data_IF_587698079491
#
_entry.id   IF_587698079491
#
_cell.length_a   1.000
_cell.length_b   1.000
_cell.length_c   1.000
_cell.angle_alpha   90.00
_cell.angle_beta   90.00
_cell.angle_gamma   90.00
#
_symmetry.space_group_name_H-M   'P 1'
#
loop_
_entity.id
_entity.type
_entity.pdbx_description
1 polymer ?
#
# COMPACT_ATOMS: atom_id res chain seq x y z
N UNK A 1 6.32 5.71 24.19
CA UNK A 1 6.52 4.32 23.27
C UNK A 1 5.82 4.38 22.05
N UNK A 2 6.36 4.38 20.66
CA UNK A 2 5.71 4.95 19.34
C UNK A 2 4.76 3.75 19.09
N UNK A 3 4.42 4.29 17.71
CA UNK A 3 3.46 2.64 17.16
C UNK A 3 4.52 1.25 16.81
N UNK A 4 5.80 1.46 16.40
CA UNK A 4 6.65 0.33 16.29
C UNK A 4 6.73 -0.23 17.21
N UNK A 5 7.62 0.61 18.67
CA UNK A 5 7.68 0.09 19.47
C UNK A 5 6.53 -1.34 19.89
N UNK A 6 5.12 -0.24 19.62
CA UNK A 6 3.78 -1.19 20.10
C UNK A 6 3.81 -2.40 19.54
N UNK A 7 4.29 -2.56 18.04
CA UNK A 7 3.72 -3.34 17.30
C UNK A 7 4.82 -4.69 17.21
N UNK A 8 6.16 -4.36 17.64
CA UNK A 8 7.81 -5.02 18.03
C UNK A 8 6.87 -6.19 19.44
N UNK A 9 6.71 -5.46 20.40
CA UNK A 9 6.00 -5.94 22.03
C UNK A 9 5.04 -7.15 21.73
N UNK A 10 3.91 -6.72 20.69
CA UNK A 10 3.17 -7.82 20.50
C UNK A 10 2.96 -8.77 19.26
N UNK A 11 4.25 -8.56 18.75
CA UNK A 11 4.54 -9.80 17.42
C UNK A 11 5.81 -10.58 17.60
N UNK A 12 5.96 -11.94 17.56
CA UNK A 12 6.64 -12.75 17.91
C UNK A 12 7.72 -12.73 16.70
N UNK A 13 7.67 -12.18 15.59
CA UNK A 13 8.37 -11.56 14.32
C UNK A 13 8.98 -10.43 14.55
N UNK A 14 9.70 -10.30 13.87
CA UNK A 14 10.46 -8.80 13.99
C UNK A 14 9.48 -8.07 13.04
N UNK A 15 9.43 -6.86 13.63
CA UNK A 15 8.41 -5.72 12.63
C UNK A 15 9.43 -4.86 12.41
N UNK A 16 9.97 -4.55 11.47
CA UNK A 16 11.12 -3.48 10.51
C UNK A 16 10.22 -2.11 10.07
N UNK A 17 10.84 -0.98 10.20
CA UNK A 17 10.67 0.10 9.59
C UNK A 17 10.86 -0.21 7.43
N UNK A 18 10.23 0.33 7.03
CA UNK A 18 10.53 0.12 5.74
C UNK A 18 11.92 1.13 5.57
N UNK A 19 12.31 1.72 6.28
CA UNK A 19 13.65 2.37 5.69
C UNK A 19 14.89 1.59 6.63
N UNK A 20 14.30 -0.04 7.01
CA UNK A 20 15.30 -1.06 7.50
C UNK A 20 16.16 -1.48 6.01
N UNK A 21 17.70 -1.76 5.88
CA UNK A 21 18.04 -2.41 5.09
C UNK A 21 17.43 -3.74 4.19
N UNK A 22 16.59 -4.34 4.95
CA UNK A 22 16.07 -5.70 5.02
C UNK A 22 15.34 -5.68 4.06
N UNK A 23 14.53 -4.48 3.67
CA UNK A 23 13.15 -4.30 3.00
C UNK A 23 13.85 -3.96 1.45
N UNK A 24 14.98 -3.90 1.24
CA UNK A 24 15.70 -3.41 -0.73
C UNK A 24 15.04 -5.03 -0.94
N UNK A 25 14.91 -5.92 -0.33
CA UNK A 25 14.94 -7.53 -1.25
C UNK A 25 13.44 -7.59 -1.75
N UNK A 26 12.16 -6.47 -1.59
CA UNK A 26 10.93 -6.62 -1.33
C UNK A 26 10.99 -5.71 -1.92
N UNK A 27 11.00 -4.54 -1.78
CA UNK A 27 10.79 -3.17 -2.49
C UNK A 27 11.68 -1.97 -2.37
N UNK A 28 11.28 -0.85 -2.51
CA UNK A 28 12.09 0.51 -2.31
C UNK A 28 10.46 1.50 -2.20
N UNK A 29 11.06 2.28 -1.15
CA UNK A 29 10.12 3.81 -0.92
C UNK A 29 10.27 5.06 -2.02
N UNK A 30 8.69 5.13 -2.85
CA UNK A 30 9.01 6.10 -3.92
C UNK A 30 8.77 7.39 -3.41
N UNK A 31 9.61 8.59 -3.39
CA UNK A 31 9.25 9.91 -2.75
C UNK A 31 9.08 10.78 -4.13
N UNK A 32 8.43 11.75 -4.10
CA UNK A 32 7.88 12.49 -5.14
C UNK A 32 6.74 12.54 -6.01
N UNK A 33 6.21 10.87 -6.26
CA UNK A 33 5.63 10.93 -6.30
C UNK A 33 4.18 11.32 -6.61
N UNK A 34 3.73 11.64 -5.09
CA UNK A 34 2.27 11.58 -4.99
C UNK A 34 2.53 13.11 -4.49
N UNK A 35 1.51 13.96 -4.67
CA UNK A 35 1.09 15.18 -4.35
C UNK A 35 0.16 15.69 -3.64
N UNK A 36 -0.25 16.92 -3.11
CA UNK A 36 -1.15 17.30 -2.08
C UNK A 36 -2.71 16.38 -3.02
N UNK A 37 -2.63 16.87 -3.56
CA UNK A 37 -4.19 16.40 -4.70
C UNK A 37 -4.49 15.01 -5.02
N UNK A 38 -3.13 14.04 -4.74
CA UNK A 38 -3.33 12.79 -4.38
C UNK A 38 -3.66 12.21 -3.15
N UNK A 39 -3.15 13.20 -2.47
CA UNK A 39 -3.72 12.23 -0.95
C UNK A 39 -5.01 13.02 -0.20
N UNK A 40 -5.62 13.85 -0.97
CA UNK A 40 -7.28 14.11 -0.99
C UNK A 40 -7.46 13.08 -1.12
N UNK A 41 -7.84 13.19 -2.45
CA UNK A 41 -8.66 11.73 -3.42
C UNK A 41 -8.03 10.58 -2.70
N UNK A 42 -7.00 10.27 -2.32
CA UNK A 42 -7.59 9.06 -1.47
C UNK A 42 -7.96 9.12 -0.01
N UNK A 43 -8.00 10.23 0.45
CA UNK A 43 -8.87 10.47 1.94
C UNK A 43 -10.45 10.40 1.58
N UNK A 44 -10.83 10.72 0.29
CA UNK A 44 -12.04 10.65 0.13
C UNK A 44 -12.48 9.42 -0.36
N UNK A 45 -11.78 8.39 -0.26
CA UNK A 45 -11.79 6.49 -0.11
C UNK A 45 -12.54 6.82 0.59
N UNK A 46 -13.77 5.81 0.37
CA UNK A 46 -14.60 5.22 1.67
C UNK A 46 -13.66 4.17 2.52
N UNK A 47 -13.77 4.59 4.34
CA UNK A 47 -12.92 3.70 4.93
C UNK A 47 -14.01 2.85 5.77
N UNK A 48 -13.98 1.29 5.78
CA UNK A 48 -14.80 0.76 6.63
C UNK A 48 -14.83 0.90 8.25
N UNK A 49 -15.99 0.61 8.90
CA UNK A 49 -15.61 0.91 10.21
C UNK A 49 -15.25 -0.32 10.58
N UNK A 50 -15.49 -1.47 9.98
CA UNK A 50 -15.52 -3.22 9.96
C UNK A 50 -15.34 -4.03 8.57
N UNK A 51 -13.87 -4.96 8.73
CA UNK A 51 -13.85 -5.57 7.72
C UNK A 51 -12.60 -4.40 6.68
N UNK A 52 -12.56 -5.26 5.25
CA UNK A 52 -11.68 -4.70 4.43
C UNK A 52 -12.32 -4.75 3.30
N UNK A 53 -12.82 -3.21 2.35
CA UNK A 53 -13.33 -2.84 0.97
C UNK A 53 -11.93 -3.28 0.44
N UNK A 54 -12.05 -4.25 -0.83
CA UNK A 54 -11.38 -4.20 -1.91
C UNK A 54 -11.86 -3.59 -3.26
N UNK A 55 -11.37 -2.60 -3.76
CA UNK A 55 -12.12 -2.53 -5.40
C UNK A 55 -10.93 -2.35 -6.29
N UNK A 56 -10.98 -3.35 -7.44
CA UNK A 56 -9.24 -3.02 -8.00
C UNK A 56 -9.42 -2.04 -8.78
N UNK A 57 -10.59 -1.11 -9.19
CA UNK A 57 -10.38 -0.16 -9.99
C UNK A 57 -11.80 0.80 -9.37
N UNK A 58 -11.18 2.38 -8.97
CA UNK A 58 -11.79 3.55 -8.71
C UNK A 58 -11.40 4.29 -9.79
N UNK A 59 -12.68 4.85 -10.41
CA UNK A 59 -13.16 5.79 -11.61
C UNK A 59 -12.36 7.06 -11.42
N UNK A 60 -12.56 7.94 -9.92
CA UNK A 60 -11.65 8.80 -9.78
C UNK A 60 -9.88 8.45 -9.87
N UNK A 61 -9.96 7.73 -9.12
CA UNK A 61 -8.63 6.90 -8.71
C UNK A 61 -7.84 6.39 -10.37
N UNK A 62 -8.58 6.06 -11.15
CA UNK A 62 -7.96 5.74 -12.29
C UNK A 62 -7.77 7.02 -13.38
N UNK A 63 -8.63 7.88 -13.27
CA UNK A 63 -8.69 8.87 -14.16
C UNK A 63 -7.50 10.07 -13.55
N UNK A 64 -7.73 9.87 -11.85
CA UNK A 64 -6.68 11.17 -12.13
C UNK A 64 -5.07 10.64 -11.80
N UNK A 65 -4.99 9.81 -11.43
CA UNK A 65 -3.66 8.79 -11.19
C UNK A 65 -3.41 7.83 -12.49
N UNK A 66 -4.15 7.28 -12.98
CA UNK A 66 -3.84 6.17 -14.32
C UNK A 66 -2.51 6.27 -15.01
N UNK A 67 -2.92 7.25 -15.16
CA UNK A 67 -2.04 7.92 -16.79
C UNK A 67 -0.21 8.70 -15.90
N UNK A 68 -0.27 8.92 -14.80
CA UNK A 68 1.02 9.14 -14.29
C UNK A 68 1.78 7.62 -13.99
N UNK A 69 1.23 6.94 -13.20
CA UNK A 69 1.09 5.66 -12.80
C UNK A 69 1.82 4.20 -14.26
N UNK A 70 1.09 4.55 -15.13
CA UNK A 70 2.21 4.11 -16.28
C UNK A 70 3.29 4.14 -16.38
N UNK A 71 3.90 5.20 -15.93
CA UNK A 71 5.26 5.36 -16.02
C UNK A 71 6.16 4.59 -15.12
N UNK A 72 5.89 4.02 -14.18
CA UNK A 72 6.51 3.02 -13.26
C UNK A 72 5.97 1.67 -13.50
N UNK A 73 5.07 1.45 -14.69
CA UNK A 73 5.09 0.38 -15.18
C UNK A 73 5.35 -0.42 -17.01
N UNK A 74 6.05 0.82 -17.50
CA UNK A 74 6.55 0.72 -18.92
C UNK A 74 5.80 1.08 -19.73
N UNK A 75 4.23 1.67 -19.54
CA UNK A 75 3.42 2.10 -20.30
C UNK A 75 2.50 0.64 -20.26
N UNK A 76 2.21 -0.18 -19.27
CA UNK A 76 0.97 -1.65 -19.49
C UNK A 76 0.30 -0.64 -18.63
N UNK A 77 -0.86 -0.94 -19.19
CA UNK A 77 -2.61 -1.25 -18.70
C UNK A 77 -2.22 -0.73 -17.06
N UNK A 78 -2.86 0.04 -16.03
CA UNK A 78 -2.70 0.18 -14.55
C UNK A 78 -4.06 -0.08 -14.23
N UNK A 79 -4.22 -0.37 -13.05
CA UNK A 79 -5.52 -0.15 -12.54
C UNK A 79 -4.94 0.71 -11.06
N UNK A 80 -6.12 1.65 -11.00
CA UNK A 80 -6.42 2.48 -9.68
C UNK A 80 -6.91 2.34 -8.68
N UNK A 81 -7.04 1.45 -7.92
CA UNK A 81 -7.80 0.74 -6.77
C UNK A 81 -7.54 1.06 -5.28
N UNK A 82 -8.45 0.44 -4.51
CA UNK A 82 -8.54 1.05 -2.64
C UNK A 82 -8.36 -0.65 -2.05
N UNK A 83 -7.55 -0.83 -1.04
CA UNK A 83 -7.74 -1.64 -0.36
C UNK A 83 -7.84 -0.98 1.16
N UNK A 84 -9.12 -0.80 1.64
CA UNK A 84 -9.54 0.04 2.61
C UNK A 84 -9.96 -0.77 3.80
N UNK A 85 -9.74 -0.37 5.15
CA UNK A 85 -10.17 -0.74 6.29
C UNK A 85 -8.97 -1.30 7.03
N UNK A 86 -9.11 -1.91 8.53
CA UNK A 86 -8.20 -2.56 9.42
C UNK A 86 -8.68 -3.98 9.15
N UNK A 87 -7.80 -4.85 8.87
CA UNK A 87 -7.18 -6.63 9.16
C UNK A 87 -6.57 -6.85 10.04
N UNK A 88 -7.29 -7.72 11.16
CA UNK A 88 -6.77 -8.80 12.26
C UNK A 88 -6.11 -9.35 11.81
N UNK A 89 -6.47 -10.32 10.89
CA UNK A 89 -5.79 -11.73 10.13
C UNK A 89 -5.70 -11.76 8.90
N UNK A 90 -4.24 -12.47 9.13
CA UNK A 90 -3.98 -12.87 7.41
C UNK A 90 -4.53 -13.67 6.59
N UNK A 91 -5.44 -13.38 6.03
CA UNK A 91 -6.55 -13.94 5.52
C UNK A 91 -6.31 -14.56 4.14
N UNK A 92 -5.26 -13.52 3.35
CA UNK A 92 -4.51 -13.64 2.04
C UNK A 92 -2.70 -13.41 2.00
N UNK A 93 -2.37 -13.97 0.74
CA UNK A 93 -1.16 -13.87 0.17
C UNK A 93 -1.23 -13.75 -1.37
N UNK A 94 -0.65 -12.63 -1.64
CA UNK A 94 -1.36 -12.68 -3.23
C UNK A 94 0.51 -12.58 -4.15
N UNK A 95 0.78 -13.04 -5.60
CA UNK A 95 1.90 -12.96 -5.85
C UNK A 95 1.69 -11.80 -7.26
N UNK A 96 2.15 -11.30 -8.05
CA UNK A 96 2.35 -10.06 -9.11
C UNK A 96 3.44 -10.26 -9.93
N UNK A 97 3.46 -10.55 -11.18
CA UNK A 97 4.67 -11.00 -11.83
C UNK A 97 5.20 -9.07 -11.84
N UNK A 98 4.24 -8.61 -11.94
CA UNK A 98 4.93 -6.51 -11.68
C UNK A 98 4.76 -6.57 -10.38
N UNK A 99 5.44 -5.06 -10.33
CA UNK A 99 5.76 -4.54 -9.14
C UNK A 99 4.53 -4.03 -8.91
N UNK A 100 4.09 -3.88 -7.36
CA UNK A 100 2.91 -3.21 -7.01
C UNK A 100 3.35 -1.46 -6.68
N UNK A 101 2.18 -0.92 -6.31
CA UNK A 101 2.70 0.08 -5.99
C UNK A 101 1.31 0.62 -4.71
N UNK A 102 1.97 1.18 -3.76
CA UNK A 102 1.03 1.33 -2.24
C UNK A 102 1.46 2.67 -1.48
N UNK A 103 0.31 3.36 -2.10
CA UNK A 103 0.13 4.74 -1.46
C UNK A 103 -1.00 4.88 -0.39
N UNK A 104 -0.24 5.25 0.95
CA UNK A 104 -1.68 5.31 1.98
C UNK A 104 -1.31 6.58 2.75
N UNK A 105 -2.51 6.59 3.20
CA UNK A 105 -2.86 8.32 3.79
C UNK A 105 -2.56 7.90 5.67
N UNK A 106 -2.23 6.40 5.81
CA UNK A 106 -2.26 6.15 6.90
C UNK A 106 -1.09 4.91 7.41
N UNK A 107 -0.89 4.82 8.58
CA UNK A 107 0.42 4.31 8.63
C UNK A 107 -0.23 2.55 8.38
N UNK A 108 0.50 1.50 7.63
CA UNK A 108 0.56 0.01 7.33
C UNK A 108 1.27 -0.44 7.28
N UNK A 109 0.73 -1.88 7.66
CA UNK A 109 2.07 -2.93 7.95
C UNK A 109 1.74 -3.92 6.66
N UNK A 110 2.97 -4.04 5.97
CA UNK A 110 3.18 -4.83 4.95
C UNK A 110 3.60 -6.51 5.46
N UNK A 111 3.16 -7.63 5.10
CA UNK A 111 3.74 -8.83 5.08
C UNK A 111 4.45 -9.12 3.89
N UNK A 112 5.60 -9.32 3.66
CA UNK A 112 6.27 -9.84 2.49
C UNK A 112 7.22 -10.81 2.32
N UNK A 113 7.30 -11.57 1.86
CA UNK A 113 7.78 -12.61 0.84
C UNK A 113 8.58 -11.76 -0.49
N UNK A 114 9.84 -13.71 -0.57
CA UNK A 114 10.18 -13.50 -2.37
C UNK A 114 10.32 -14.72 -2.16
N UNK A 115 9.97 -15.33 -3.46
CA UNK A 115 10.77 -17.02 -4.30
C UNK A 115 11.90 -17.05 -4.41
#
# INVERSE_FOLDING_TARGET
MNTLDRLRIKNRRPVLPVSDPAFSRYGRVVTGLADDSWMKLLAETPLPEQGVTYLPQVETLQAHLGGKLRLFFGDMPVQAGTCNGHNSLTAALEYHKSSELNLATEDIVLVLGSL
#
